data_IF_982445399414
#
_entry.id   IF_982445399414
#
_cell.length_a   1.000
_cell.length_b   1.000
_cell.length_c   1.000
_cell.angle_alpha   90.00
_cell.angle_beta   90.00
_cell.angle_gamma   90.00
#
_symmetry.space_group_name_H-M   'P 1'
#
loop_
_entity.id
_entity.type
_entity.pdbx_description
1 polymer ?
#
# COMPACT_ATOMS: atom_id res chain seq x y z
N UNK A 1 8.22 2.87 -19.48
CA UNK A 1 7.03 4.08 -19.16
C UNK A 1 6.27 4.62 -20.58
N UNK A 2 7.55 4.72 -21.46
CA UNK A 2 6.97 5.85 -22.57
C UNK A 2 5.89 5.29 -22.96
N UNK A 3 5.14 4.49 -23.61
CA UNK A 3 4.74 3.60 -24.34
C UNK A 3 3.10 3.25 -23.82
N UNK A 4 3.08 3.39 -22.21
CA UNK A 4 2.11 3.47 -20.99
C UNK A 4 0.96 4.64 -20.77
N UNK A 5 -0.39 4.92 -21.20
CA UNK A 5 -1.08 6.44 -21.34
C UNK A 5 -1.25 5.92 -19.64
N UNK A 6 -1.52 4.92 -18.89
CA UNK A 6 -1.83 5.19 -17.76
C UNK A 6 -0.49 3.93 -16.92
N UNK A 7 -0.56 3.88 -15.89
CA UNK A 7 0.23 3.37 -14.95
C UNK A 7 0.00 2.97 -14.01
N UNK A 8 0.08 1.99 -12.40
CA UNK A 8 -0.44 1.68 -11.31
C UNK A 8 0.73 2.57 -10.43
N UNK A 9 0.23 3.36 -9.40
CA UNK A 9 0.55 3.85 -8.30
C UNK A 9 -0.06 3.22 -7.08
N UNK A 10 0.92 3.51 -5.92
CA UNK A 10 1.04 3.86 -4.93
C UNK A 10 1.46 4.46 -4.09
N UNK A 11 1.52 4.92 -2.95
CA UNK A 11 1.87 6.09 -2.29
C UNK A 11 2.65 5.39 -1.12
N UNK A 12 4.10 5.60 -0.68
CA UNK A 12 5.67 4.92 -0.54
C UNK A 12 5.17 4.86 1.12
N UNK A 13 4.35 5.58 1.62
CA UNK A 13 4.06 5.91 3.08
C UNK A 13 2.85 6.08 2.85
N UNK A 14 1.99 4.81 3.71
CA UNK A 14 0.72 4.64 3.76
C UNK A 14 -0.34 3.82 4.69
N UNK A 15 -1.23 3.99 5.43
CA UNK A 15 -1.77 2.68 6.16
C UNK A 15 -3.14 2.25 5.50
N UNK A 16 -3.33 2.17 4.09
CA UNK A 16 -4.70 2.31 3.07
C UNK A 16 -4.40 1.72 1.92
N UNK A 17 -2.63 1.21 1.91
CA UNK A 17 -2.61 0.84 0.33
C UNK A 17 -3.44 0.74 -0.98
N UNK A 18 -3.58 1.89 -1.08
CA UNK A 18 -4.28 2.02 -1.90
C UNK A 18 -4.18 2.64 -3.39
N UNK A 19 -3.87 1.40 -4.12
CA UNK A 19 -3.61 1.31 -5.64
C UNK A 19 -4.07 1.81 -6.56
N UNK A 20 -3.54 3.02 -7.41
CA UNK A 20 -4.66 3.52 -8.05
C UNK A 20 -4.03 3.51 -9.66
N UNK A 21 -4.64 3.93 -11.03
CA UNK A 21 -4.35 4.20 -12.23
C UNK A 21 -4.04 5.46 -12.25
N UNK A 22 -3.25 5.90 -12.69
CA UNK A 22 -2.87 7.73 -13.08
C UNK A 22 -2.06 7.39 -14.25
N UNK A 23 -2.41 8.62 -15.14
CA UNK A 23 -1.67 9.55 -16.37
C UNK A 23 -0.45 9.23 -16.26
N UNK A 24 0.06 9.19 -17.33
CA UNK A 24 1.71 9.33 -17.37
C UNK A 24 2.00 10.89 -17.23
N UNK A 25 2.79 11.10 -15.88
CA UNK A 25 3.17 12.45 -15.34
C UNK A 25 4.63 12.24 -14.34
N UNK A 26 5.38 13.23 -14.10
CA UNK A 26 6.19 13.53 -12.93
C UNK A 26 5.71 12.93 -11.96
N UNK A 27 5.89 11.79 -11.69
CA UNK A 27 6.09 11.39 -10.51
C UNK A 27 6.81 11.59 -9.37
N UNK A 28 6.33 12.05 -7.75
CA UNK A 28 7.54 12.47 -6.78
C UNK A 28 8.32 11.27 -6.50
N UNK A 29 9.69 11.24 -5.61
CA UNK A 29 9.98 9.95 -5.07
C UNK A 29 9.33 9.01 -3.92
N UNK A 30 8.34 9.88 -3.71
CA UNK A 30 7.50 9.42 -2.56
C UNK A 30 6.46 8.50 -3.04
N UNK A 31 6.16 8.67 -3.88
CA UNK A 31 5.10 7.52 -5.06
C UNK A 31 5.97 6.31 -5.61
N UNK A 32 5.30 5.02 -5.39
CA UNK A 32 5.66 3.89 -6.09
C UNK A 32 5.09 3.79 -7.73
N UNK A 33 5.93 3.66 -8.24
CA UNK A 33 5.64 3.02 -9.80
C UNK A 33 5.50 1.62 -10.50
N UNK A 34 4.16 1.49 -11.01
CA UNK A 34 4.66 0.35 -11.64
C UNK A 34 3.92 0.20 -13.15
N UNK A 35 5.43 0.42 -13.86
CA UNK A 35 5.03 0.10 -15.27
C UNK A 35 3.86 -0.96 -15.99
N UNK A 36 2.98 -0.44 -15.46
CA UNK A 36 2.10 -1.34 -16.63
C UNK A 36 0.71 -0.79 -16.10
N UNK A 37 0.08 -1.21 -17.19
CA UNK A 37 -1.98 -0.56 -17.28
C UNK A 37 -2.84 -1.85 -16.89
N UNK A 38 -2.24 -2.88 -16.15
CA UNK A 38 -3.14 -3.94 -16.69
C UNK A 38 -4.16 -4.34 -14.95
N UNK A 39 -5.34 -4.36 -15.20
CA UNK A 39 -6.39 -4.64 -14.18
C UNK A 39 -5.91 -5.83 -13.46
N UNK A 40 -5.76 -6.87 -14.26
CA UNK A 40 -5.83 -7.85 -13.32
C UNK A 40 -4.46 -8.10 -12.18
N UNK A 41 -3.53 -7.30 -13.10
CA UNK A 41 -2.30 -6.87 -11.72
C UNK A 41 -2.72 -6.24 -10.77
N UNK A 42 -3.74 -4.89 -10.91
CA UNK A 42 -4.20 -4.23 -10.10
C UNK A 42 -4.89 -5.11 -9.09
N UNK A 43 -5.89 -5.64 -9.67
CA UNK A 43 -6.59 -6.79 -8.34
C UNK A 43 -5.80 -8.15 -7.67
N UNK A 44 -4.60 -8.04 -8.16
CA UNK A 44 -3.88 -9.05 -7.26
C UNK A 44 -3.08 -7.71 -6.04
N UNK A 45 -2.58 -6.50 -6.59
CA UNK A 45 -2.56 -5.62 -5.81
C UNK A 45 -3.07 -5.06 -4.87
N UNK A 46 -4.54 -5.24 -4.96
CA UNK A 46 -5.67 -4.54 -4.44
C UNK A 46 -5.89 -5.23 -2.79
N UNK A 47 -5.30 -6.83 -3.46
CA UNK A 47 -6.16 -7.35 -2.59
C UNK A 47 -5.95 -7.49 -1.19
N UNK A 48 -6.36 -8.36 -0.41
CA UNK A 48 -6.23 -8.42 0.72
C UNK A 48 -5.01 -9.68 1.00
N UNK A 49 -4.45 -10.48 -0.23
CA UNK A 49 -3.16 -11.25 0.09
C UNK A 49 -2.24 -10.95 0.01
N UNK A 50 -1.87 -9.55 -0.84
CA UNK A 50 -1.36 -8.71 -1.20
C UNK A 50 -0.93 -7.70 0.29
N UNK A 51 -2.05 -6.94 0.61
CA UNK A 51 -2.23 -6.17 1.59
C UNK A 51 -1.23 -6.43 3.40
N UNK A 52 -1.47 -8.07 3.60
CA UNK A 52 -1.20 -8.93 4.51
C UNK A 52 0.49 -9.24 4.07
N UNK A 53 0.85 -9.74 3.06
CA UNK A 53 2.30 -9.84 2.42
C UNK A 53 3.08 -8.65 2.56
N UNK A 54 2.39 -7.47 2.49
CA UNK A 54 3.42 -5.76 2.41
C UNK A 54 3.40 -5.95 4.16
N UNK A 55 2.27 -5.99 4.72
CA UNK A 55 2.45 -5.18 6.13
C UNK A 55 3.17 -6.50 7.05
N UNK A 56 3.41 -7.52 6.05
CA UNK A 56 4.34 -9.10 7.08
C UNK A 56 5.88 -8.33 6.27
N UNK A 57 6.21 -8.24 5.48
CA UNK A 57 7.92 -7.92 4.65
C UNK A 57 7.99 -6.40 4.14
N UNK A 58 7.20 -5.49 4.40
CA UNK A 58 7.68 -3.57 4.37
C UNK A 58 7.97 -3.28 6.46
N UNK A 59 8.48 -2.29 5.88
CA UNK A 59 9.31 -1.29 6.91
C UNK A 59 8.04 -0.85 7.33
N UNK A 60 7.48 0.39 8.61
CA UNK A 60 6.47 0.89 8.76
C UNK A 60 7.34 2.42 9.59
N UNK A 61 7.05 3.29 8.85
CA UNK A 61 7.34 4.61 9.61
C UNK A 61 6.04 5.13 10.76
N UNK A 62 6.41 5.21 11.95
CA UNK A 62 5.19 5.40 13.00
C UNK A 62 4.62 3.90 12.81
N UNK A 63 3.21 4.31 12.12
CA UNK A 63 2.26 3.57 11.80
C UNK A 63 1.72 3.13 10.65
N UNK A 64 2.33 4.07 9.65
CA UNK A 64 2.22 3.45 8.53
C UNK A 64 3.24 3.04 7.41
N UNK A 65 2.45 1.76 6.79
CA UNK A 65 3.49 1.09 5.79
C UNK A 65 4.25 1.95 5.13
N UNK A 66 5.73 1.38 4.99
CA UNK A 66 6.34 1.79 3.76
C UNK A 66 6.37 0.90 2.92
N UNK A 67 5.81 0.80 1.87
CA UNK A 67 5.80 -0.11 0.51
C UNK A 67 7.12 -0.03 -0.21
N UNK A 68 7.59 -0.93 -0.48
CA UNK A 68 9.04 -1.15 -0.52
C UNK A 68 9.30 -2.42 -1.30
N UNK A 69 9.50 -1.96 -2.57
CA UNK A 69 9.06 -2.86 -3.70
C UNK A 69 9.77 -4.30 -4.14
N UNK A 70 11.27 -4.03 -3.23
CA UNK A 70 12.22 -4.93 -3.74
C UNK A 70 11.64 -6.40 -2.67
N UNK A 71 11.38 -5.89 -1.18
CA UNK A 71 10.68 -6.54 -0.15
C UNK A 71 9.80 -7.04 -0.21
N UNK A 72 8.66 -6.41 -1.19
CA UNK A 72 7.24 -7.16 -1.55
C UNK A 72 6.77 -7.43 -2.35
N UNK A 73 6.76 -6.68 -3.72
CA UNK A 73 6.59 -6.60 -4.78
C UNK A 73 7.05 -7.78 -5.83
N UNK A 74 8.77 -7.78 -5.37
CA UNK A 74 9.18 -8.99 -6.48
C UNK A 74 9.62 -10.31 -5.23
N UNK A 75 8.97 -9.98 -3.70
CA UNK A 75 8.58 -11.41 -3.42
C UNK A 75 7.68 -11.92 -3.19
N UNK A 76 6.42 -10.95 -4.11
CA UNK A 76 4.98 -11.26 -3.61
C UNK A 76 4.54 -12.16 -5.46
N UNK A 77 4.69 -13.70 -5.10
CA UNK A 77 4.31 -14.30 -6.14
C UNK A 77 3.03 -14.25 -6.91
N UNK A 78 2.85 -13.23 -7.75
CA UNK A 78 1.72 -13.90 -8.70
C UNK A 78 1.73 -14.59 -9.63
N UNK A 79 0.41 -16.19 -9.59
CA UNK A 79 0.52 -17.42 -10.40
C UNK A 79 -0.10 -16.55 -11.93
N UNK A 80 0.31 -17.34 -12.46
CA UNK A 80 0.05 -18.02 -14.18
C UNK A 80 -1.82 -18.05 -14.35
N UNK A 81 -2.73 -17.16 -14.83
CA UNK A 81 -3.98 -17.51 -14.66
C UNK A 81 -4.19 -17.91 -16.22
N UNK A 82 -5.50 -18.49 -16.40
CA UNK A 82 -5.81 -18.91 -17.55
C UNK A 82 -6.72 -17.71 -18.34
N UNK A 83 -7.33 -17.41 -19.22
CA UNK A 83 -8.05 -17.17 -20.09
C UNK A 83 -9.13 -16.14 -19.36
N UNK A 84 -9.86 -17.33 -18.61
CA UNK A 84 -11.43 -17.25 -18.25
C UNK A 84 -10.85 -16.55 -16.41
N UNK A 85 -10.02 -16.91 -16.17
CA UNK A 85 -9.55 -16.54 -14.28
C UNK A 85 -8.69 -14.50 -14.62
N UNK A 86 -8.09 -14.60 -16.22
CA UNK A 86 -7.85 -13.12 -16.16
C UNK A 86 -8.74 -12.19 -16.46
N UNK A 87 -9.63 -12.48 -17.37
CA UNK A 87 -10.73 -12.04 -17.60
C UNK A 87 -12.02 -11.67 -16.51
N UNK A 88 -12.51 -12.47 -15.48
CA UNK A 88 -12.88 -12.26 -14.86
C UNK A 88 -12.01 -11.53 -13.40
N UNK A 89 -11.21 -11.37 -13.19
CA UNK A 89 -10.10 -10.59 -12.29
C UNK A 89 -10.21 -9.02 -13.01
N UNK A 90 -10.04 -9.27 -14.23
CA UNK A 90 -10.07 -7.96 -14.88
C UNK A 90 -11.33 -7.23 -14.74
N UNK A 91 -12.60 -7.70 -14.94
CA UNK A 91 -13.72 -7.73 -14.64
C UNK A 91 -14.21 -6.70 -13.42
N UNK A 92 -13.83 -7.72 -12.24
CA UNK A 92 -13.99 -7.75 -10.63
C UNK A 92 -13.42 -6.14 -10.62
N UNK A 93 -12.21 -5.59 -11.15
CA UNK A 93 -11.16 -5.10 -11.03
C UNK A 93 -11.61 -3.67 -11.58
N UNK A 94 -12.09 -4.00 -12.83
CA UNK A 94 -13.16 -2.54 -13.23
C UNK A 94 -14.04 -2.19 -12.56
N UNK A 95 -14.88 -3.05 -12.17
CA UNK A 95 -16.48 -2.63 -11.22
C UNK A 95 -15.69 -2.15 -9.97
N UNK A 96 -14.95 -2.42 -9.04
CA UNK A 96 -13.75 -1.98 -8.10
C UNK A 96 -13.74 -0.31 -8.23
N UNK A 97 -12.90 -0.15 -8.93
CA UNK A 97 -12.48 0.64 -9.67
C UNK A 97 -13.35 1.65 -10.14
N UNK A 98 -14.59 1.23 -10.29
CA UNK A 98 -15.83 1.80 -10.94
C UNK A 98 -16.41 2.84 -9.81
N UNK A 99 -17.05 1.75 -9.14
CA UNK A 99 -17.18 1.91 -7.43
C UNK A 99 -16.40 3.08 -6.55
N UNK A 100 -15.57 2.66 -6.30
CA UNK A 100 -14.39 3.68 -5.64
C UNK A 100 -14.57 5.18 -6.28
N UNK A 101 -14.15 5.04 -8.00
CA UNK A 101 -14.41 6.32 -8.35
C UNK A 101 -15.98 7.32 -8.39
N UNK A 102 -17.03 6.36 -8.46
CA UNK A 102 -18.27 7.36 -7.59
C UNK A 102 -18.03 7.23 -6.05
N UNK A 103 -17.78 6.91 -5.50
CA UNK A 103 -17.62 6.98 -4.17
C UNK A 103 -16.71 8.18 -4.05
N UNK A 104 -15.38 8.66 -4.25
CA UNK A 104 -14.67 9.40 -4.78
C UNK A 104 -15.43 10.82 -5.49
N UNK A 105 -16.00 10.49 -6.49
CA UNK A 105 -16.52 11.79 -6.57
C UNK A 105 -17.96 12.40 -5.75
N UNK A 106 -18.75 11.30 -5.43
CA UNK A 106 -19.83 11.58 -4.56
C UNK A 106 -19.45 12.00 -3.47
N UNK A 107 -18.80 11.45 -2.31
CA UNK A 107 -18.17 12.56 -1.37
C UNK A 107 -17.71 13.78 -1.84
N UNK A 108 -17.05 13.93 -2.88
CA UNK A 108 -16.18 14.69 -2.77
C UNK A 108 -14.56 14.39 -1.49
N UNK A 109 -14.56 13.13 -1.48
CA UNK A 109 -13.27 12.78 -0.73
C UNK A 109 -12.08 12.07 -1.44
N UNK A 110 -10.72 12.18 -0.45
CA UNK A 110 -9.50 11.95 -1.48
C UNK A 110 -10.05 10.17 -0.93
N UNK A 111 -8.79 9.55 -1.41
CA UNK A 111 -8.77 7.55 -1.24
C UNK A 111 -8.62 7.69 0.51
N UNK A 112 -8.05 7.90 1.33
CA UNK A 112 -7.75 7.88 3.12
C UNK A 112 -9.09 7.98 3.70
N UNK A 113 -9.85 9.18 3.39
CA UNK A 113 -11.50 9.14 3.69
C UNK A 113 -12.38 8.20 2.98
N UNK A 114 -12.07 7.55 1.79
CA UNK A 114 -12.97 6.68 0.96
C UNK A 114 -12.74 5.39 2.12
N UNK A 115 -11.30 5.38 2.46
CA UNK A 115 -10.54 3.81 3.31
C UNK A 115 -11.20 3.65 4.69
N UNK A 116 -10.95 5.05 5.03
CA UNK A 116 -11.58 5.17 6.81
C UNK A 116 -12.72 4.79 6.34
N UNK A 117 -13.93 5.32 5.73
CA UNK A 117 -15.13 4.50 5.46
C UNK A 117 -15.65 3.46 5.09
N UNK A 118 -14.63 2.79 4.36
CA UNK A 118 -14.49 1.16 3.71
C UNK A 118 -14.02 0.37 5.54
N UNK A 119 -13.48 1.04 6.11
CA UNK A 119 -13.02 0.34 7.27
C UNK A 119 -13.87 0.58 8.55
N UNK A 120 -14.69 1.14 8.37
CA UNK A 120 -15.65 1.23 9.47
C UNK A 120 -17.23 0.75 9.61
N UNK A 121 -16.94 0.26 10.59
CA UNK A 121 -18.25 -0.91 11.13
C UNK A 121 -19.73 0.34 10.73
N UNK A 122 -19.69 1.35 11.33
CA UNK A 122 -20.60 2.67 11.32
C UNK A 122 -21.64 2.70 10.16
N UNK A 123 -20.96 2.20 8.80
CA UNK A 123 -21.33 2.87 7.76
C UNK A 123 -22.36 1.98 7.21
N UNK A 124 -22.81 0.89 7.63
CA UNK A 124 -23.60 -0.22 7.45
C UNK A 124 -24.82 0.38 7.88
N UNK A 125 -25.73 1.03 6.89
CA UNK A 125 -27.04 1.59 7.28
C UNK A 125 -27.96 0.38 7.50
N UNK A 126 -27.82 -1.19 7.83
CA UNK A 126 -28.68 -2.10 8.28
C UNK A 126 -29.04 -1.90 9.91
N UNK A 127 -27.54 -1.72 10.46
CA UNK A 127 -27.31 -0.81 11.80
C UNK A 127 -27.46 0.04 12.31
N UNK A 128 -27.73 1.69 11.89
CA UNK A 128 -27.67 2.43 12.31
C UNK A 128 -28.85 3.36 11.97
N UNK A 129 -29.58 4.10 13.23
CA UNK A 129 -29.95 4.98 13.13
C UNK A 129 -29.46 6.34 13.07
N UNK A 130 -29.70 7.24 12.50
CA UNK A 130 -28.81 8.34 11.36
C UNK A 130 -28.51 9.74 12.85
N UNK A 131 -29.28 9.18 13.84
CA UNK A 131 -29.12 10.51 15.27
C UNK A 131 -28.50 9.42 16.41
N UNK A 132 -27.28 8.40 16.41
CA UNK A 132 -26.95 7.74 17.46
C UNK A 132 -25.62 8.63 16.76
N UNK A 133 -24.95 9.35 17.93
CA UNK A 133 -23.66 10.05 18.41
C UNK A 133 -22.81 9.03 18.38
N UNK A 134 -23.05 7.92 18.61
CA UNK A 134 -22.12 6.69 18.49
C UNK A 134 -21.61 6.52 16.91
N UNK A 135 -22.04 6.75 15.65
CA UNK A 135 -21.69 6.34 14.19
C UNK A 135 -20.75 7.66 14.14
N UNK A 136 -19.55 7.97 14.39
CA UNK A 136 -18.51 8.98 14.32
C UNK A 136 -18.77 9.27 12.89
N UNK A 137 -18.33 8.44 11.65
CA UNK A 137 -17.88 7.99 10.52
C UNK A 137 -19.41 8.28 9.71
N UNK A 138 -20.82 7.36 9.92
CA UNK A 138 -21.69 8.20 8.80
C UNK A 138 -22.07 9.45 9.40
N UNK A 139 -22.00 10.07 10.57
CA UNK A 139 -22.50 11.85 10.65
C UNK A 139 -21.57 12.79 10.02
N UNK A 140 -19.95 12.16 9.79
CA UNK A 140 -18.70 12.68 9.05
C UNK A 140 -19.46 12.70 7.72
N UNK A 141 -19.46 11.41 7.02
CA UNK A 141 -19.88 11.72 5.95
C UNK A 141 -21.22 11.91 5.60
N UNK A 142 -22.46 12.28 6.28
CA UNK A 142 -23.39 13.01 6.14
C UNK A 142 -23.05 14.88 6.17
N UNK A 143 -22.35 14.53 7.28
CA UNK A 143 -22.01 16.48 7.01
C UNK A 143 -20.98 17.14 5.73
N UNK A 144 -20.72 15.88 5.43
CA UNK A 144 -19.48 16.45 4.17
C UNK A 144 -20.27 16.63 2.90
N UNK A 145 -21.34 15.44 3.26
CA UNK A 145 -22.07 15.42 1.47
C UNK A 145 -23.38 17.29 1.56
N UNK A 146 -24.07 17.03 2.97
CA UNK A 146 -24.63 18.60 2.96
C UNK A 146 -23.68 19.63 2.69
N UNK A 147 -22.50 19.80 3.16
CA UNK A 147 -21.11 20.89 3.34
C UNK A 147 -20.98 21.24 1.39
N UNK A 148 -20.74 19.97 0.89
CA UNK A 148 -20.18 19.82 -0.47
C UNK A 148 -21.37 19.81 -1.74
N UNK A 149 -22.53 20.05 -0.77
CA UNK A 149 -23.73 20.08 -2.19
C UNK A 149 -23.36 18.95 -2.98
N UNK A 150 -23.10 17.81 -2.60
CA UNK A 150 -23.04 16.65 -3.56
C UNK A 150 -24.36 16.14 -3.75
N UNK A 151 -24.74 15.67 -5.04
CA UNK A 151 -25.53 14.74 -5.64
C UNK A 151 -26.28 13.84 -5.08
N UNK A 152 -24.93 12.81 -4.18
CA UNK A 152 -24.95 11.57 -3.97
C UNK A 152 -26.09 11.67 -2.53
N UNK A 153 -26.90 10.90 -2.34
CA UNK A 153 -27.54 11.06 -0.58
C UNK A 153 -26.71 10.29 0.32
N UNK A 154 -26.60 9.84 1.27
CA UNK A 154 -26.28 9.61 2.63
C UNK A 154 -26.10 7.61 1.86
N UNK A 155 -27.81 7.73 1.66
CA UNK A 155 -27.98 5.96 1.23
C UNK A 155 -27.30 5.55 0.46
N UNK A 156 -27.08 6.43 -0.76
CA UNK A 156 -26.32 6.17 -1.86
C UNK A 156 -24.72 5.63 -1.86
N UNK A 157 -24.56 6.81 -0.98
CA UNK A 157 -22.77 6.59 -0.54
C UNK A 157 -22.61 5.50 0.17
N UNK A 158 -23.10 4.96 1.19
CA UNK A 158 -23.51 3.93 2.49
C UNK A 158 -23.45 2.58 1.38
N UNK A 159 -24.66 2.94 0.42
CA UNK A 159 -24.41 1.69 -0.20
C UNK A 159 -23.19 1.23 -1.21
N UNK A 160 -22.81 2.57 -2.24
CA UNK A 160 -21.64 1.94 -2.91
C UNK A 160 -20.61 1.96 -2.05
N UNK A 161 -20.14 2.07 -0.81
CA UNK A 161 -19.26 1.87 0.15
C UNK A 161 -19.34 0.01 0.82
N UNK A 162 -20.39 -0.26 1.07
CA UNK A 162 -20.81 -1.68 1.22
C UNK A 162 -20.58 -2.61 -0.07
N UNK A 163 -20.90 -1.86 -1.22
CA UNK A 163 -20.75 -2.34 -2.77
C UNK A 163 -19.21 -2.97 -2.75
N UNK A 164 -18.46 -1.85 -2.37
CA UNK A 164 -17.21 -1.88 -2.53
C UNK A 164 -16.27 -3.04 -1.66
N UNK A 165 -16.77 -3.16 -0.63
CA UNK A 165 -16.67 -4.27 0.70
C UNK A 165 -17.00 -5.80 -0.61
N UNK A 166 -17.84 -5.75 -0.99
CA UNK A 166 -18.78 -7.01 -2.06
C UNK A 166 -17.48 -6.93 -2.75
N UNK A 167 -17.34 -6.09 -3.70
CA UNK A 167 -16.58 -6.40 -4.59
C UNK A 167 -15.31 -6.51 -4.09
N UNK A 168 -14.37 -6.37 -3.07
CA UNK A 168 -13.14 -6.32 -2.60
C UNK A 168 -13.09 -7.95 -1.99
N UNK A 169 -14.23 -8.46 -1.54
CA UNK A 169 -14.75 -10.15 -0.99
C UNK A 169 -14.13 -10.53 -2.55
N UNK A 170 -15.52 -10.68 -3.42
CA UNK A 170 -15.12 -11.38 -4.90
C UNK A 170 -13.72 -11.31 -5.05
N UNK A 171 -13.37 -10.19 -5.27
CA UNK A 171 -11.60 -9.48 -5.61
C UNK A 171 -10.57 -10.74 -5.16
N UNK A 172 -10.93 -10.96 -3.45
CA UNK A 172 -9.52 -11.95 -2.91
C UNK A 172 -10.26 -13.46 -3.41
N UNK A 173 -11.66 -13.96 -3.40
CA UNK A 173 -12.14 -15.07 -3.74
C UNK A 173 -11.33 -15.30 -5.15
N UNK A 174 -11.37 -14.47 -5.91
CA UNK A 174 -10.76 -14.79 -6.97
C UNK A 174 -9.25 -15.00 -7.60
N UNK A 175 -8.94 -14.38 -6.12
CA UNK A 175 -7.14 -13.88 -6.31
C UNK A 175 -7.30 -15.50 -5.36
N UNK A 176 -7.76 -15.96 -4.68
CA UNK A 176 -7.31 -17.22 -3.95
C UNK A 176 -7.65 -18.47 -4.86
N UNK A 177 -8.51 -18.03 -5.88
CA UNK A 177 -8.80 -18.94 -6.73
C UNK A 177 -7.79 -19.21 -7.79
N UNK A 178 -7.39 -18.40 -8.26
CA UNK A 178 -5.60 -17.67 -9.05
C UNK A 178 -4.61 -18.45 -8.72
N UNK A 179 -4.57 -18.71 -7.55
CA UNK A 179 -3.43 -19.90 -6.95
C UNK A 179 -3.63 -21.12 -6.03
N UNK A 180 -5.48 -21.67 -6.96
CA UNK A 180 -5.69 -23.08 -6.26
C UNK A 180 -5.90 -22.96 -5.04
N UNK A 181 -6.53 -21.90 -4.07
CA UNK A 181 -6.32 -22.53 -2.66
C UNK A 181 -7.79 -21.87 -2.18
N UNK A 182 -8.57 -22.06 -2.77
CA UNK A 182 -10.59 -22.20 -2.52
C UNK A 182 -10.69 -22.91 -1.32
N UNK A 183 -10.02 -23.80 -0.81
CA UNK A 183 -9.85 -24.55 0.33
C UNK A 183 -9.89 -23.25 1.60
N UNK A 184 -9.39 -22.20 1.82
CA UNK A 184 -9.66 -21.31 2.59
C UNK A 184 -10.81 -20.32 2.26
N UNK A 185 -11.13 -20.53 3.73
CA UNK A 185 -12.20 -19.88 4.06
C UNK A 185 -12.12 -18.47 4.79
N UNK A 186 -11.99 -17.72 3.81
CA UNK A 186 -11.61 -16.14 4.00
C UNK A 186 -12.20 -15.41 5.35
N UNK A 187 -13.51 -15.55 5.26
CA UNK A 187 -14.56 -14.59 6.29
C UNK A 187 -14.16 -13.34 6.38
N UNK A 188 -14.51 -12.34 5.82
CA UNK A 188 -14.14 -10.90 5.57
C UNK A 188 -15.01 -10.71 6.64
N UNK A 189 -14.02 -9.58 7.94
CA UNK A 189 -15.46 -8.87 8.70
C UNK A 189 -14.27 -7.89 8.31
N UNK A 190 -14.99 -6.99 9.85
CA UNK A 190 -14.42 -5.95 10.83
C UNK A 190 -13.17 -7.10 11.84
N UNK A 191 -12.28 -6.88 11.32
CA UNK A 191 -11.04 -7.33 12.54
C UNK A 191 -9.82 -6.66 13.09
N UNK A 192 -9.04 -6.72 14.30
CA UNK A 192 -8.07 -6.17 15.08
C UNK A 192 -7.06 -6.64 13.94
N UNK A 193 -5.84 -5.72 13.84
CA UNK A 193 -4.76 -5.65 13.36
C UNK A 193 -3.86 -5.17 13.85
N UNK A 194 -3.03 -5.76 14.46
CA UNK A 194 -2.19 -5.54 15.23
C UNK A 194 -0.74 -4.90 14.97
N UNK A 195 -1.13 -4.13 13.60
CA UNK A 195 0.45 -3.34 13.36
C UNK A 195 -0.25 -1.59 13.21
N UNK A 196 -1.44 -1.41 13.66
CA UNK A 196 -2.13 -0.10 13.70
C UNK A 196 -2.41 0.04 14.83
N UNK A 197 -1.84 1.49 15.45
CA UNK A 197 -2.81 2.21 16.92
C UNK A 197 -3.98 1.50 17.05
N UNK A 198 -4.40 1.35 18.55
CA UNK A 198 -5.54 1.06 18.90
C UNK A 198 -6.83 1.53 18.39
N UNK A 199 -6.24 2.80 18.15
CA UNK A 199 -7.45 4.13 17.92
C UNK A 199 -8.23 3.73 16.11
N UNK A 200 -7.68 2.64 15.70
CA UNK A 200 -7.34 2.39 13.57
C UNK A 200 -7.45 0.98 13.70
N UNK A 201 -7.56 0.49 14.56
CA UNK A 201 -7.15 -1.34 14.85
C UNK A 201 -7.97 -2.19 13.83
N UNK A 202 -9.32 -1.86 13.95
CA UNK A 202 -10.29 -2.39 13.26
C UNK A 202 -10.27 -1.88 11.67
N UNK A 203 -10.05 -3.19 11.02
CA UNK A 203 -10.68 -2.64 9.96
C UNK A 203 -10.94 -3.87 8.71
N UNK A 204 -11.69 -3.72 8.08
CA UNK A 204 -12.57 -4.57 7.28
C UNK A 204 -11.74 -5.39 6.52
N UNK A 205 -11.14 -6.33 6.79
CA UNK A 205 -10.25 -7.42 6.66
C UNK A 205 -10.40 -8.82 6.18
N UNK A 206 -9.58 -9.94 5.90
CA UNK A 206 -9.71 -11.52 5.93
C UNK A 206 -9.51 -11.90 7.44
N UNK A 207 -10.21 -13.26 8.15
CA UNK A 207 -10.16 -13.39 9.63
C UNK A 207 -8.49 -13.77 9.42
N UNK A 208 -8.35 -13.35 11.18
CA UNK A 208 -6.92 -13.73 11.10
C UNK A 208 -6.24 -15.01 10.78
N UNK A 209 -7.07 -16.05 11.27
CA UNK A 209 -6.46 -17.45 10.92
C UNK A 209 -6.05 -18.03 9.19
N UNK A 210 -7.19 -17.14 8.64
CA UNK A 210 -6.80 -17.31 7.13
C UNK A 210 -5.89 -16.43 6.58
N UNK A 211 -5.48 -14.89 7.27
CA UNK A 211 -4.30 -14.30 7.08
C UNK A 211 -2.90 -15.41 7.43
N UNK A 212 -3.06 -15.97 8.04
CA UNK A 212 -1.67 -16.84 8.90
C UNK A 212 -1.56 -17.74 7.47
N UNK A 213 -2.71 -18.66 8.00
CA UNK A 213 -2.53 -19.55 6.20
C UNK A 213 -2.16 -18.77 4.84
N UNK A 214 -2.68 -17.97 4.27
CA UNK A 214 -2.54 -17.09 3.21
C UNK A 214 -0.90 -16.61 3.06
N UNK A 215 -0.26 -16.30 4.23
CA UNK A 215 0.85 -15.70 4.60
C UNK A 215 2.00 -16.88 4.21
N UNK A 216 1.61 -17.62 5.32
CA UNK A 216 2.17 -19.56 5.18
C UNK A 216 2.88 -19.97 4.01
N UNK A 217 1.22 -20.08 2.94
CA UNK A 217 1.27 -20.45 1.84
C UNK A 217 2.11 -19.73 0.97
N UNK A 218 2.06 -18.14 0.46
CA UNK A 218 2.79 -17.56 0.21
C UNK A 218 4.29 -17.25 0.78
N UNK A 219 4.23 -17.35 1.98
CA UNK A 219 6.10 -17.79 2.01
C UNK A 219 6.50 -18.98 1.30
N UNK A 220 6.07 -20.22 1.19
CA UNK A 220 6.06 -21.55 1.22
C UNK A 220 6.53 -21.90 -0.38
N UNK A 221 5.49 -21.05 -1.26
CA UNK A 221 5.42 -20.40 -2.82
C UNK A 221 6.65 -20.00 -3.07
N UNK A 222 6.81 -18.79 -2.64
CA UNK A 222 8.02 -17.76 -2.36
C UNK A 222 9.32 -18.64 -2.42
N UNK A 223 9.76 -19.08 -1.69
CA UNK A 223 10.54 -20.07 -1.13
C UNK A 223 11.12 -21.36 -2.37
N UNK A 224 10.17 -21.76 -2.77
CA UNK A 224 10.22 -22.84 -4.03
C UNK A 224 10.63 -22.33 -5.31
N UNK A 225 9.76 -20.82 -5.72
CA UNK A 225 9.95 -20.50 -6.97
C UNK A 225 11.47 -20.06 -6.69
N UNK A 226 12.14 -19.22 -5.58
CA UNK A 226 13.27 -18.99 -5.28
C UNK A 226 14.45 -20.06 -5.63
N UNK A 227 14.27 -21.12 -4.94
CA UNK A 227 15.01 -22.34 -5.15
C UNK A 227 14.72 -22.90 -6.49
N UNK A 228 14.11 -22.85 -7.34
CA UNK A 228 13.95 -22.54 -8.64
C UNK A 228 14.89 -22.10 -9.60
N UNK A 229 14.67 -20.48 -9.15
CA UNK A 229 15.45 -19.63 -9.75
C UNK A 229 17.15 -20.09 -9.30
N UNK A 230 17.37 -20.20 -8.26
CA UNK A 230 18.86 -20.32 -7.59
C UNK A 230 19.25 -21.49 -8.69
N UNK A 231 18.33 -23.00 -9.24
CA UNK A 231 18.76 -24.41 -9.49
C UNK A 231 18.86 -23.74 -11.22
N UNK A 232 17.65 -23.11 -11.74
CA UNK A 232 17.87 -22.42 -13.22
C UNK A 232 19.12 -21.51 -13.24
N UNK A 233 19.86 -21.07 -12.50
CA UNK A 233 21.16 -19.94 -12.41
C UNK A 233 20.82 -18.73 -12.92
N UNK A 234 19.37 -18.34 -12.41
CA UNK A 234 18.59 -16.95 -12.72
C UNK A 234 19.56 -16.17 -11.44
N UNK A 235 19.22 -16.82 -10.48
CA UNK A 235 19.90 -15.68 -9.64
C UNK A 235 20.92 -15.85 -8.61
N UNK A 236 21.72 -14.50 -9.79
CA UNK A 236 23.11 -13.95 -9.68
C UNK A 236 23.32 -13.77 -7.94
N UNK A 237 23.62 -14.96 -7.26
CA UNK A 237 24.23 -13.56 -5.66
C UNK A 237 25.57 -13.05 -6.19
N UNK A 238 25.03 -11.80 -6.39
CA UNK A 238 25.72 -10.40 -6.81
C UNK A 238 26.70 -11.36 -6.88
N UNK A 239 27.73 -11.17 -8.01
CA UNK A 239 28.99 -10.78 -8.57
C UNK A 239 29.81 -10.98 -7.25
N UNK A 240 30.61 -11.60 -7.35
CA UNK A 240 31.94 -12.00 -5.96
C UNK A 240 32.45 -10.40 -5.96
N UNK A 241 32.47 -9.72 -5.04
CA UNK A 241 33.44 -8.68 -4.76
C UNK A 241 35.06 -8.99 -4.92
N UNK A 242 35.40 -8.91 -6.38
CA UNK A 242 37.10 -8.93 -6.65
C UNK A 242 37.48 -8.36 -5.14
N UNK A 243 38.15 -8.66 -4.88
CA UNK A 243 38.91 -8.02 -3.79
C UNK A 243 40.02 -7.31 -4.78
N UNK A 244 39.91 -6.40 -5.15
CA UNK A 244 41.24 -5.68 -5.83
C UNK A 244 42.22 -5.42 -4.76
N UNK A 245 43.43 -5.81 -4.83
CA UNK A 245 44.24 -5.11 -3.98
C UNK A 245 44.16 -4.31 -4.10
N UNK A 246 43.82 -3.36 -3.40
CA UNK A 246 44.69 -1.86 -3.29
C UNK A 246 46.14 -1.52 -3.13
N UNK A 247 46.51 -1.40 -4.44
CA UNK A 247 47.71 -0.72 -4.73
C UNK A 247 48.02 0.67 -4.40
N UNK A 248 48.75 0.50 -3.08
CA UNK A 248 49.04 2.00 -2.45
C UNK A 248 49.71 3.10 -3.97
N UNK A 249 48.71 3.75 -4.55
CA UNK A 249 49.10 4.75 -5.54
C UNK A 249 48.59 6.39 -4.75
N UNK A 250 50.08 7.12 -4.93
CA UNK A 250 50.63 8.66 -4.36
C UNK A 250 49.15 9.45 -4.53
N UNK A 251 48.87 10.34 -4.05
CA UNK A 251 48.19 11.19 -3.99
C UNK A 251 48.24 12.54 -4.97
N UNK A 252 47.39 12.46 -5.98
CA UNK A 252 47.45 13.79 -6.90
C UNK A 252 46.46 14.81 -6.56
N UNK A 253 47.53 16.15 -5.94
CA UNK A 253 46.79 17.18 -5.83
C UNK A 253 45.99 17.69 -6.71
N UNK A 254 44.39 17.88 -6.92
CA UNK A 254 43.85 18.74 -7.19
C UNK A 254 43.41 20.19 -6.86
N UNK A 255 43.34 21.00 -7.89
CA UNK A 255 43.31 22.36 -7.02
C UNK A 255 41.81 23.14 -7.66
N UNK A 256 40.86 23.39 -6.68
CA UNK A 256 39.54 23.38 -6.78
C UNK A 256 38.96 25.29 -7.33
N UNK A 257 38.22 25.40 -8.29
CA UNK A 257 38.12 26.50 -8.76
C UNK A 257 36.84 26.77 -7.82
N UNK A 258 36.86 27.59 -6.41
CA UNK A 258 35.85 27.99 -5.96
C UNK A 258 34.53 28.84 -6.73
N UNK A 259 33.67 28.54 -6.44
CA UNK A 259 32.42 29.90 -6.67
C UNK A 259 31.39 28.99 -7.82
N UNK A 260 30.29 28.40 -6.49
CA UNK A 260 28.61 28.87 -6.37
C UNK A 260 27.79 28.12 -5.78
N UNK A 261 27.27 28.42 -5.29
CA UNK A 261 26.46 27.22 -4.85
C UNK A 261 26.46 27.30 -2.88
N UNK A 262 26.36 28.44 -2.25
CA UNK A 262 26.71 28.05 -0.80
C UNK A 262 25.10 27.49 -0.40
N UNK A 263 25.40 26.41 0.33
CA UNK A 263 24.37 26.35 1.80
C UNK A 263 24.99 25.06 2.64
N UNK A 264 26.15 25.15 3.23
CA UNK A 264 27.24 24.86 3.97
C UNK A 264 27.76 25.11 4.75
N UNK A 265 27.61 26.03 6.13
CA UNK A 265 27.46 26.53 7.12
C UNK A 265 26.04 26.55 8.22
N UNK A 266 25.56 25.90 8.14
CA UNK A 266 24.59 25.24 9.30
C UNK A 266 24.43 24.30 10.42
N UNK A 267 25.53 23.51 10.34
CA UNK A 267 26.08 22.22 10.82
C UNK A 267 27.62 22.58 11.74
N UNK A 268 28.51 23.63 11.50
CA UNK A 268 29.57 23.42 12.18
C UNK A 268 30.14 24.55 13.02
N UNK A 269 29.33 24.60 14.06
CA UNK A 269 30.19 25.04 15.38
C UNK A 269 30.27 23.54 16.55
N UNK A 270 31.12 23.42 17.05
CA UNK A 270 31.39 22.77 18.19
C UNK A 270 31.71 23.72 19.16
N UNK A 271 30.71 23.61 20.17
CA UNK A 271 30.62 24.24 21.59
C UNK A 271 29.48 24.89 21.69
N UNK A 272 28.50 24.49 22.68
CA UNK A 272 27.59 25.21 23.33
C UNK A 272 27.19 24.59 25.04
N UNK A 273 27.81 23.26 25.14
CA UNK A 273 27.94 22.73 26.44
C UNK A 273 28.85 22.31 27.21
N UNK A 274 29.58 22.85 27.87
CA UNK A 274 30.54 22.28 28.36
C UNK A 274 30.66 23.28 29.90
N UNK A 275 30.50 22.50 31.25
CA UNK A 275 30.18 23.07 32.31
C UNK A 275 31.10 24.14 32.91
N UNK A 276 30.84 25.39 33.87
CA UNK A 276 31.30 26.10 34.90
C UNK A 276 32.27 27.44 34.74
N UNK A 277 31.57 27.98 35.29
CA UNK A 277 31.88 29.54 35.64
C UNK A 277 31.65 29.62 36.95
N UNK A 278 31.20 29.62 38.35
CA UNK A 278 31.05 30.35 39.30
C UNK A 278 31.87 31.73 39.22
N UNK A 279 32.16 32.81 39.60
CA UNK A 279 31.33 33.07 40.86
C UNK A 279 31.49 34.95 40.81
N UNK A 280 30.08 35.30 41.44
CA UNK A 280 30.00 36.74 41.86
C UNK A 280 30.36 38.10 41.15
N UNK A 281 28.93 39.06 41.04
CA UNK A 281 28.21 39.79 41.98
C UNK A 281 27.25 40.08 42.30
#
# INVERSE_FOLDING_TARGET
IKNLDDVIVVARTSKTLAFCFVKMQIFSDSIVVFASNEIDLFAFLQSSLHEAWAWKYCTTMKTDLVYTPTNTFETFVIPNVNEAQRNNLINIGRQYLSSRKKILQGTRSGLTKTYNYFHSEDIDLKNCELNDFRHSYLLNLHRQLEKSQSVLSVEDATSEISKLRDLHLEMDNAVLEAYGWQDIDLKHDFYEVDYLPENARIRFTIHPDARKEVLKRLLELNHKIHEEEVTAGLWDKGSKKVKVKRQKKEANKVEDPVSLYGQTKLFEEPNLFSQQDKTIA
#
